data_IF_725558828205
#
_entry.id   IF_725558828205
#
_cell.length_a   1.000
_cell.length_b   1.000
_cell.length_c   1.000
_cell.angle_alpha   90.00
_cell.angle_beta   90.00
_cell.angle_gamma   90.00
#
_symmetry.space_group_name_H-M   'P 1'
#
loop_
_entity.id
_entity.type
_entity.pdbx_description
1 polymer ?
#
# COMPACT_ATOMS: atom_id res chain seq x y z
N UNK A 1 1.95 21.73 -8.68
CA UNK A 1 1.11 20.85 -8.06
C UNK A 1 2.09 19.63 -7.54
N UNK A 2 1.79 19.77 -6.65
CA UNK A 2 2.64 18.21 -5.87
C UNK A 2 1.94 17.31 -5.28
N UNK A 3 1.96 16.25 -6.12
CA UNK A 3 0.93 15.08 -5.72
C UNK A 3 1.99 13.99 -4.60
N UNK A 4 0.57 13.63 -3.59
CA UNK A 4 1.40 12.88 -2.80
C UNK A 4 0.33 11.61 -2.66
N UNK A 5 -0.22 11.43 -3.59
CA UNK A 5 -1.42 10.07 -3.71
C UNK A 5 -0.65 9.18 -4.64
N UNK A 6 -0.67 7.87 -4.38
CA UNK A 6 -0.45 6.73 -5.65
C UNK A 6 -1.47 5.83 -5.25
N UNK A 7 -2.24 5.49 -6.85
CA UNK A 7 -2.98 4.75 -7.04
C UNK A 7 -2.51 3.56 -7.32
N UNK A 8 -2.83 2.19 -6.36
CA UNK A 8 -2.57 0.92 -7.03
C UNK A 8 -3.55 0.12 -6.92
N UNK A 9 -3.70 -1.53 -8.19
CA UNK A 9 -3.73 -2.41 -8.01
C UNK A 9 -3.69 -3.31 -7.46
N UNK A 10 -4.41 -3.15 -5.98
CA UNK A 10 -3.88 -5.24 -5.15
C UNK A 10 -4.84 -5.62 -5.10
N UNK A 11 -4.65 -7.11 -4.89
CA UNK A 11 -5.21 -8.29 -4.96
C UNK A 11 -5.89 -8.09 -3.57
N UNK A 12 -7.16 -7.98 -3.11
CA UNK A 12 -7.80 -7.90 -1.52
C UNK A 12 -7.40 -8.69 -0.70
N UNK A 13 -6.53 -10.10 -0.96
CA UNK A 13 -6.14 -10.53 -0.13
C UNK A 13 -4.69 -10.12 0.64
N UNK A 14 -3.44 -9.20 -0.62
CA UNK A 14 -2.70 -8.39 -0.21
C UNK A 14 -2.81 -7.58 0.24
N UNK A 15 -4.42 -6.55 0.03
CA UNK A 15 -4.54 -5.53 1.15
C UNK A 15 -4.60 -5.75 2.21
N UNK A 16 -5.29 -6.88 2.32
CA UNK A 16 -6.01 -7.66 3.95
C UNK A 16 -4.60 -7.98 4.90
N UNK A 17 -3.66 -8.39 4.31
CA UNK A 17 -2.15 -8.46 4.68
C UNK A 17 -1.61 -7.30 4.95
N UNK A 18 -1.76 -6.25 3.82
CA UNK A 18 -1.06 -4.76 4.48
C UNK A 18 -1.41 -4.29 5.72
N UNK A 19 -2.70 -4.71 5.48
CA UNK A 19 -3.56 -3.65 6.65
C UNK A 19 -3.54 -4.76 8.49
N UNK A 20 -3.09 -5.84 8.36
CA UNK A 20 -2.74 -7.20 9.50
C UNK A 20 -1.36 -6.29 10.13
N UNK A 21 -0.86 -5.63 9.08
CA UNK A 21 1.06 -5.38 9.58
C UNK A 21 0.43 -4.05 9.77
N UNK A 22 -0.47 -3.45 10.24
CA UNK A 22 -0.22 -2.21 10.57
C UNK A 22 -0.59 -0.93 9.52
N UNK A 23 -0.73 -1.04 8.04
CA UNK A 23 -0.25 -0.23 7.15
C UNK A 23 -1.74 0.49 6.45
N UNK A 24 -2.18 1.45 6.99
CA UNK A 24 -3.04 1.91 6.67
C UNK A 24 -3.68 2.96 5.05
N UNK A 25 -4.47 2.77 4.56
CA UNK A 25 -4.46 3.53 3.35
C UNK A 25 -6.45 3.05 3.04
N UNK A 26 -6.65 4.15 1.53
CA UNK A 26 -8.20 3.72 1.74
C UNK A 26 -8.25 3.06 0.20
N UNK A 27 -9.84 2.39 0.38
CA UNK A 27 -10.04 1.51 -0.77
C UNK A 27 -10.69 2.93 -1.91
N UNK A 28 -10.45 2.98 -3.00
CA UNK A 28 -11.14 3.95 -4.39
C UNK A 28 -12.06 3.39 -4.77
N UNK A 29 -12.77 4.09 -5.69
CA UNK A 29 -14.35 3.70 -5.96
C UNK A 29 -14.37 2.39 -6.88
N UNK A 30 -13.16 2.38 -7.43
CA UNK A 30 -13.28 1.08 -8.37
C UNK A 30 -12.72 -0.17 -7.73
N UNK A 31 -13.46 -1.46 -7.86
CA UNK A 31 -13.14 -2.70 -7.27
C UNK A 31 -11.32 -2.87 -7.53
N UNK A 32 -10.46 -3.11 -6.33
CA UNK A 32 -9.12 -3.16 -6.06
C UNK A 32 -7.83 -2.35 -6.30
N UNK A 33 -8.86 -1.16 -6.55
CA UNK A 33 -7.59 0.31 -6.45
C UNK A 33 -7.82 0.51 -4.97
N UNK A 34 -6.61 0.50 -4.34
CA UNK A 34 -6.60 1.24 -3.58
C UNK A 34 -5.68 2.61 -3.55
N UNK A 35 -5.87 3.82 -2.62
CA UNK A 35 -4.89 4.96 -2.69
C UNK A 35 -4.16 5.14 -1.38
N UNK A 36 -2.55 5.14 -1.43
CA UNK A 36 -1.36 5.30 -0.50
C UNK A 36 -1.48 6.61 -0.43
N UNK A 37 -1.24 7.13 0.75
CA UNK A 37 -0.93 8.85 0.85
C UNK A 37 0.45 9.08 1.21
N UNK A 38 1.54 9.46 1.14
CA UNK A 38 2.32 10.00 1.16
C UNK A 38 2.23 11.55 2.27
N UNK A 39 2.75 10.96 3.48
CA UNK A 39 2.43 12.32 4.36
C UNK A 39 3.77 13.46 4.43
N UNK A 40 3.67 13.91 4.84
CA UNK A 40 5.13 15.33 4.92
C UNK A 40 6.01 14.39 5.87
N UNK A 41 5.39 13.48 6.77
CA UNK A 41 6.91 12.91 7.30
C UNK A 41 7.37 11.62 6.64
N UNK A 42 6.54 11.52 5.85
CA UNK A 42 6.92 9.97 4.56
C UNK A 42 9.08 9.87 4.43
N UNK A 43 9.25 9.14 4.75
CA UNK A 43 11.11 9.20 4.66
C UNK A 43 10.72 7.98 3.84
N UNK A 44 12.14 7.70 3.14
CA UNK A 44 12.88 6.70 1.91
C UNK A 44 12.26 5.01 2.90
N UNK A 45 12.57 5.41 4.38
CA UNK A 45 12.89 3.75 4.87
C UNK A 45 11.26 3.32 5.06
N UNK A 46 10.20 4.55 5.37
CA UNK A 46 9.01 3.81 5.27
C UNK A 46 8.26 3.39 3.96
N UNK A 47 8.49 4.24 2.66
CA UNK A 47 8.63 3.89 1.36
C UNK A 47 9.61 2.20 1.17
N UNK A 48 10.15 2.25 1.76
CA UNK A 48 10.98 0.97 1.50
C UNK A 48 10.92 -0.01 2.69
N UNK A 49 9.72 -0.44 3.59
CA UNK A 49 9.05 -1.09 4.64
C UNK A 49 7.92 -1.29 3.86
N UNK A 50 7.06 -0.49 3.41
CA UNK A 50 5.80 -0.64 2.67
C UNK A 50 6.14 -1.43 1.34
N UNK A 51 7.19 -1.63 0.37
CA UNK A 51 7.33 -2.57 -0.48
C UNK A 51 7.82 -3.79 0.05
N UNK A 52 9.06 -3.98 1.34
CA UNK A 52 9.03 -5.42 1.60
C UNK A 52 8.21 -5.68 2.08
N UNK A 53 7.02 -5.51 2.76
CA UNK A 53 5.91 -6.28 3.27
C UNK A 53 5.10 -6.54 1.78
N UNK A 54 4.83 -5.58 1.34
CA UNK A 54 4.20 -6.10 -0.13
C UNK A 54 4.86 -7.20 -0.86
N UNK A 55 6.26 -7.31 -0.45
CA UNK A 55 6.84 -8.02 -1.35
C UNK A 55 6.73 -9.48 -0.73
N UNK A 56 6.43 -9.36 0.96
CA UNK A 56 6.53 -10.22 1.11
C UNK A 56 4.81 -11.14 1.49
N UNK A 57 3.78 -10.45 1.32
CA UNK A 57 2.56 -10.80 0.77
C UNK A 57 1.97 -11.27 -0.44
N UNK A 58 2.84 -11.18 -1.48
CA UNK A 58 2.97 -11.74 -2.85
C UNK A 58 3.57 -12.77 -3.01
N UNK A 59 4.29 -13.24 -2.15
CA UNK A 59 5.51 -14.36 -2.27
C UNK A 59 4.57 -15.33 -1.78
N UNK A 60 3.91 -15.19 -0.73
CA UNK A 60 3.33 -15.84 -0.20
C UNK A 60 1.65 -16.15 -0.96
N UNK A 61 1.43 -15.76 -2.18
CA UNK A 61 0.29 -15.81 -2.64
C UNK A 61 0.66 -17.18 -4.04
N UNK A 62 1.57 -17.54 -3.84
CA UNK A 62 2.52 -18.65 -4.71
C UNK A 62 1.34 -20.04 -4.67
#
# INVERSE_FOLDING_TARGET
VESNAVFVRLDAMVARKLRELGWDFYKFIEPDIYRVMCAWSTNAEAITALLSDYGSCVSSVR
#
